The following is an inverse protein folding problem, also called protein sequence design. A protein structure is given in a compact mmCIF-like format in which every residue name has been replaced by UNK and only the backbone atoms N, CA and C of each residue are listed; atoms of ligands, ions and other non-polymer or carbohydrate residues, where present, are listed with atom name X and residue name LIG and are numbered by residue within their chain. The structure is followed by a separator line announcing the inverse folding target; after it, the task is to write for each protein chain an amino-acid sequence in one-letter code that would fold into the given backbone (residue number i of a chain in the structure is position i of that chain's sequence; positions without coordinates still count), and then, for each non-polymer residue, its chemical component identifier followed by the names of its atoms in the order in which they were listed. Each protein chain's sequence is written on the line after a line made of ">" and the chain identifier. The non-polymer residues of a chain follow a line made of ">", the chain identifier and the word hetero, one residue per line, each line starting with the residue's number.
data_IF_347230517361
#
_entry.id   IF_347230517361
#
_cell.length_a   1.000
_cell.length_b   1.000
_cell.length_c   1.000
_cell.angle_alpha   90.00
_cell.angle_beta   90.00
_cell.angle_gamma   90.00
#
_symmetry.space_group_name_H-M   'P 1'
#
loop_
_entity.id
_entity.type
_entity.pdbx_description
1 polymer ?
#
# COMPACT_ATOMS: atom_id res chain seq x y z
N UNK A 1 8.48 -12.75 2.99
CA UNK A 1 7.77 -11.69 3.93
C UNK A 1 6.61 -10.52 3.83
N UNK A 2 7.03 -10.15 1.98
CA UNK A 2 5.93 -9.31 1.35
C UNK A 2 4.22 -9.60 1.51
N UNK A 3 3.71 -11.19 1.38
CA UNK A 3 2.97 -11.63 1.20
C UNK A 3 1.90 -11.95 2.72
N UNK A 4 2.99 -12.41 3.75
CA UNK A 4 2.31 -12.06 5.36
C UNK A 4 1.73 -11.03 5.34
N UNK A 5 2.81 -9.95 4.87
CA UNK A 5 2.53 -8.80 5.74
C UNK A 5 1.00 -7.86 5.04
N UNK A 6 1.19 -8.26 3.42
CA UNK A 6 -0.16 -7.78 2.60
C UNK A 6 -1.39 -8.77 3.48
N UNK A 7 -1.35 -10.29 3.78
CA UNK A 7 -2.58 -10.57 4.41
C UNK A 7 -3.10 -10.25 5.77
N UNK A 8 -2.20 -9.85 6.49
CA UNK A 8 -2.11 -9.28 7.60
C UNK A 8 -3.25 -8.10 7.27
N UNK A 9 -2.05 -6.66 6.49
CA UNK A 9 -2.96 -5.96 5.86
C UNK A 9 -4.27 -5.67 5.90
N UNK A 10 -4.49 -6.64 4.72
CA UNK A 10 -5.82 -6.66 3.96
C UNK A 10 -6.57 -7.40 4.84
N UNK A 11 -6.50 -8.16 6.03
CA UNK A 11 -7.39 -8.78 7.03
C UNK A 11 -7.65 -7.59 7.84
N UNK A 12 -6.81 -7.00 8.50
CA UNK A 12 -7.29 -5.52 8.89
C UNK A 12 -8.09 -4.81 8.57
N UNK A 13 -7.85 -4.35 6.81
CA UNK A 13 -9.42 -3.68 6.16
C UNK A 13 -10.11 -4.64 6.12
N UNK A 14 -10.20 -5.81 5.61
CA UNK A 14 -11.48 -6.38 5.48
C UNK A 14 -12.43 -6.23 7.20
N UNK A 15 -11.48 -6.41 8.18
CA UNK A 15 -12.10 -6.43 9.31
C UNK A 15 -12.97 -4.70 9.85
N UNK A 16 -11.68 -3.97 9.49
CA UNK A 16 -11.84 -2.47 9.59
C UNK A 16 -13.34 -2.27 8.65
N UNK A 17 -13.47 -2.44 7.74
CA UNK A 17 -14.92 -2.16 6.81
C UNK A 17 -16.23 -3.28 7.14
N UNK A 18 -15.96 -4.38 7.60
CA UNK A 18 -17.11 -4.55 8.32
C UNK A 18 -17.23 -4.67 10.14
N UNK A 19 -16.52 -4.23 10.59
CA UNK A 19 -16.97 -3.06 11.99
C UNK A 19 -17.32 -1.46 11.24
N UNK A 20 -17.32 -1.11 10.38
CA UNK A 20 -17.35 0.31 9.99
C UNK A 20 -18.64 0.22 9.38
N UNK A 21 -19.22 -0.68 8.82
CA UNK A 21 -20.64 -1.39 7.71
C UNK A 21 -21.27 -1.93 8.76
N UNK A 22 -20.68 -2.62 10.29
CA UNK A 22 -22.28 -3.03 10.83
C UNK A 22 -21.93 -1.69 12.30
N UNK A 23 -21.07 -0.92 12.33
CA UNK A 23 -20.93 0.38 12.93
C UNK A 23 -22.14 0.98 12.40
N UNK A 24 -21.94 1.21 11.34
CA UNK A 24 -22.77 2.41 10.46
C UNK A 24 -24.31 2.00 10.88
N UNK A 25 -24.87 0.70 10.01
CA UNK A 25 -25.87 -0.09 9.95
C UNK A 25 -26.89 0.07 11.46
N UNK A 26 -25.73 0.23 13.22
CA UNK A 26 -26.24 -0.27 14.12
C UNK A 26 -26.98 1.13 14.51
N UNK A 27 -26.04 2.28 13.78
CA UNK A 27 -26.14 3.80 14.01
C UNK A 27 -27.27 4.60 13.69
N UNK A 28 -27.32 3.65 12.08
CA UNK A 28 -28.75 3.83 11.41
C UNK A 28 -30.33 3.07 12.06
N UNK A 29 -29.99 2.33 12.08
CA UNK A 29 -31.09 1.65 12.61
C UNK A 29 -31.82 2.08 14.38
N UNK A 30 -30.68 2.51 14.93
CA UNK A 30 -31.11 3.67 16.38
C UNK A 30 -31.34 4.66 15.69
N UNK A 31 -30.80 5.53 15.11
CA UNK A 31 -31.55 6.55 14.77
C UNK A 31 -33.04 6.09 14.31
N UNK A 32 -33.21 5.02 13.12
CA UNK A 32 -34.67 4.72 12.84
C UNK A 32 -35.43 4.87 14.19
N UNK A 33 -34.90 3.95 14.97
CA UNK A 33 -35.95 3.37 16.21
C UNK A 33 -36.48 4.81 17.19
N UNK A 34 -35.71 5.91 17.32
CA UNK A 34 -35.64 6.88 17.73
C UNK A 34 -36.95 7.97 17.53
N UNK A 35 -37.07 7.89 15.84
CA UNK A 35 -37.48 8.69 15.06
C UNK A 35 -38.90 7.84 14.61
N UNK A 36 -39.44 6.70 15.35
CA UNK A 36 -40.09 6.12 14.78
C UNK A 36 -41.63 6.69 15.03
N UNK A 37 -41.88 7.96 15.94
CA UNK A 37 -43.21 8.37 15.42
C UNK A 37 -42.98 9.75 14.62
N UNK A 38 -41.92 10.23 14.52
CA UNK A 38 -41.90 11.06 13.40
C UNK A 38 -42.40 10.66 12.50
N UNK A 39 -41.66 9.44 11.96
CA UNK A 39 -41.45 8.57 10.95
C UNK A 39 -43.25 8.58 10.43
N UNK A 40 -43.98 7.89 11.62
CA UNK A 40 -45.39 7.77 11.82
C UNK A 40 -45.96 8.12 11.46
N UNK A 41 -45.81 10.06 11.69
CA UNK A 41 -46.84 11.08 11.76
C UNK A 41 -46.45 11.37 10.19
N UNK A 42 -45.23 11.42 9.36
CA UNK A 42 -45.22 11.74 7.91
C UNK A 42 -45.83 10.90 7.15
N UNK A 43 -45.93 9.17 7.56
CA UNK A 43 -46.97 8.29 7.12
C UNK A 43 -48.65 8.56 7.13
N UNK A 44 -48.91 9.28 8.46
CA UNK A 44 -49.96 9.56 8.24
C UNK A 44 -50.54 10.64 7.63
N UNK A 45 -49.93 11.66 7.12
CA UNK A 45 -50.20 12.62 6.27
C UNK A 45 -50.08 12.53 4.90
N UNK A 46 -49.90 11.28 4.62
CA UNK A 46 -49.84 10.67 3.16
C UNK A 46 -48.61 10.41 2.99
N UNK A 47 -47.49 10.94 3.04
CA UNK A 47 -46.03 10.19 2.64
C UNK A 47 -45.54 8.75 2.58
N UNK A 48 -45.53 8.56 0.70
CA UNK A 48 -45.19 7.14 0.58
C UNK A 48 -44.57 6.29 0.82
N UNK A 49 -44.24 5.21 1.04
CA UNK A 49 -42.63 4.18 1.85
C UNK A 49 -41.89 4.40 1.15
N UNK A 50 -41.80 4.97 -0.38
CA UNK A 50 -40.54 5.05 -1.60
C UNK A 50 -40.09 6.34 -1.11
N UNK A 51 -41.10 7.53 -0.61
CA UNK A 51 -39.95 8.77 0.52
C UNK A 51 -39.36 8.75 0.83
N UNK A 52 -39.97 7.79 2.48
CA UNK A 52 -39.50 7.73 3.57
C UNK A 52 -37.75 6.89 3.47
N UNK A 53 -38.06 5.65 2.30
CA UNK A 53 -36.72 4.84 2.01
C UNK A 53 -35.71 5.81 1.15
N UNK A 54 -36.06 6.68 1.17
CA UNK A 54 -35.21 7.99 -0.56
C UNK A 54 -34.46 8.87 0.75
N UNK A 55 -35.39 9.03 2.01
CA UNK A 55 -34.78 10.15 2.98
C UNK A 55 -33.71 9.72 4.00
N UNK A 56 -33.91 8.43 4.68
CA UNK A 56 -33.29 7.89 5.37
C UNK A 56 -32.05 7.05 4.22
N UNK A 57 -32.30 7.19 3.66
CA UNK A 57 -30.66 6.13 2.34
C UNK A 57 -30.46 7.36 2.21
N UNK A 58 -30.69 8.30 2.26
CA UNK A 58 -30.03 9.86 1.84
C UNK A 58 -29.63 10.11 2.49
N UNK A 59 -30.09 10.15 3.99
CA UNK A 59 -29.04 10.36 5.03
C UNK A 59 -28.12 9.57 5.21
N UNK A 60 -28.14 8.18 4.70
CA UNK A 60 -27.24 7.86 5.21
C UNK A 60 -25.43 7.93 4.64
N UNK A 61 -26.53 8.23 2.91
CA UNK A 61 -25.66 8.17 1.99
C UNK A 61 -24.72 9.74 2.42
N UNK A 62 -24.98 10.56 2.83
CA UNK A 62 -24.63 12.46 3.11
C UNK A 62 -23.87 12.08 4.56
N UNK A 63 -24.04 10.69 5.62
CA UNK A 63 -23.31 10.73 6.88
C UNK A 63 -22.09 9.88 5.89
N UNK A 64 -22.15 8.83 5.35
CA UNK A 64 -20.93 8.13 4.45
C UNK A 64 -19.87 8.92 3.69
N UNK A 65 -20.51 9.99 3.32
CA UNK A 65 -19.65 10.98 2.44
C UNK A 65 -18.77 11.87 2.86
N UNK A 66 -19.43 12.70 4.16
CA UNK A 66 -18.80 13.68 5.14
C UNK A 66 -17.78 12.60 6.03
N UNK A 67 -17.84 11.50 6.49
CA UNK A 67 -17.11 10.40 6.75
C UNK A 67 -15.93 10.06 6.12
N UNK A 68 -16.46 9.67 4.73
CA UNK A 68 -15.04 9.51 4.10
C UNK A 68 -14.18 10.68 3.56
N UNK A 69 -14.68 11.59 3.69
CA UNK A 69 -14.16 13.13 3.48
C UNK A 69 -13.55 13.58 4.42
N UNK A 70 -13.97 13.30 5.80
CA UNK A 70 -12.82 13.40 7.03
C UNK A 70 -11.91 12.11 6.91
N UNK A 71 -12.15 11.24 6.55
CA UNK A 71 -10.83 10.04 6.40
C UNK A 71 -10.06 10.37 5.47
N UNK A 72 -10.21 10.83 4.12
CA UNK A 72 -9.36 11.16 3.32
C UNK A 72 -8.66 12.43 3.84
N UNK A 73 -8.89 13.13 4.61
CA UNK A 73 -8.39 14.35 5.12
C UNK A 73 -7.38 13.78 6.57
N UNK A 74 -7.60 12.89 7.03
CA UNK A 74 -6.97 11.92 8.13
C UNK A 74 -6.11 10.97 7.85
N UNK A 75 -6.34 10.44 6.13
CA UNK A 75 -5.02 9.52 5.88
C UNK A 75 -3.99 10.49 5.24
N UNK A 76 -4.06 11.48 4.67
CA UNK A 76 -3.33 12.43 4.26
C UNK A 76 -2.37 13.26 5.06
N UNK A 77 -2.79 13.67 6.38
CA UNK A 77 -2.23 14.31 7.56
C UNK A 77 -1.71 13.19 7.84
N UNK A 78 -1.61 11.83 8.23
CA UNK A 78 -1.38 10.77 8.76
C UNK A 78 0.10 10.72 7.54
N UNK A 79 0.33 10.44 6.36
CA UNK A 79 1.04 10.34 5.63
C UNK A 79 2.25 11.41 5.45
N UNK A 80 1.20 12.51 6.13
CA UNK A 80 2.60 13.96 5.55
C UNK A 80 2.89 13.52 7.11
N UNK A 81 2.27 13.87 8.60
CA UNK A 81 3.35 13.51 9.59
C UNK A 81 3.84 12.55 9.70
N UNK A 82 3.59 11.42 9.21
CA UNK A 82 4.48 10.48 9.64
C UNK A 82 5.64 9.59 8.20
N UNK A 83 6.20 10.96 7.48
CA UNK A 83 6.26 11.08 5.80
C UNK A 83 7.76 9.63 5.94
N UNK A 84 8.50 9.78 7.31
CA UNK A 84 9.71 9.55 7.21
C UNK A 84 9.53 8.16 7.88
N UNK A 85 8.42 7.77 8.49
CA UNK A 85 8.30 6.32 8.31
C UNK A 85 7.77 5.67 7.39
N UNK A 86 6.59 6.56 6.66
CA UNK A 86 5.54 5.96 5.78
C UNK A 86 7.12 5.29 4.38
N UNK A 87 7.96 6.83 4.26
CA UNK A 87 8.96 5.98 3.21
C UNK A 87 9.60 4.68 3.63
N UNK A 88 9.83 4.48 4.91
CA UNK A 88 10.65 3.46 5.28
C UNK A 88 9.63 2.30 5.22
N UNK A 89 8.90 2.08 5.01
CA UNK A 89 7.80 1.10 4.07
C UNK A 89 7.28 1.24 2.84
N UNK A 90 8.08 2.55 1.75
CA UNK A 90 7.84 2.80 0.46
C UNK A 90 6.38 3.38 0.40
N UNK A 91 5.61 4.42 1.07
CA UNK A 91 5.02 4.75 1.25
C UNK A 91 4.99 5.86 0.90
N UNK A 92 4.97 6.69 -0.46
CA UNK A 92 5.69 8.35 -0.50
C UNK A 92 4.27 9.24 -0.66
N UNK A 93 4.28 9.97 -0.60
CA UNK A 93 2.75 11.20 -0.57
C UNK A 93 2.73 11.31 -2.00
N UNK A 94 3.88 11.24 -2.98
CA UNK A 94 3.90 11.19 -4.62
C UNK A 94 3.23 10.25 -5.04
N UNK A 95 3.02 9.03 -4.85
CA UNK A 95 2.16 8.00 -5.38
C UNK A 95 0.84 7.93 -4.31
N UNK A 96 0.40 9.00 -4.34
CA UNK A 96 -1.13 9.07 -3.97
C UNK A 96 -1.75 8.87 -5.49
N UNK A 97 -1.99 7.89 -6.38
CA UNK A 97 -2.55 7.87 -7.47
C UNK A 97 -4.03 8.12 -7.62
N UNK A 98 -4.55 8.82 -8.81
CA UNK A 98 -6.19 8.59 -8.83
C UNK A 98 -7.17 7.85 -8.52
N UNK A 99 -6.06 6.63 -8.99
CA UNK A 99 -7.20 4.83 -8.35
C UNK A 99 -7.04 4.72 -7.22
N UNK A 100 -6.27 5.50 -6.37
CA UNK A 100 -6.64 5.31 -4.65
C UNK A 100 -7.64 6.14 -4.36
N UNK A 101 -8.06 6.94 -5.34
CA UNK A 101 -9.03 8.12 -4.92
C UNK A 101 -10.62 7.63 -5.07
N UNK A 102 -10.46 6.77 -6.24
CA UNK A 102 -11.77 6.06 -6.65
C UNK A 102 -11.72 5.09 -6.04
N UNK A 103 -11.22 4.23 -5.36
CA UNK A 103 -11.29 3.01 -4.94
C UNK A 103 -12.07 3.22 -3.48
N UNK A 104 -10.95 4.56 -2.45
CA UNK A 104 -11.69 5.30 -1.05
C UNK A 104 -13.33 5.45 -1.41
N UNK A 105 -13.38 5.94 -2.92
CA UNK A 105 -14.33 7.00 -3.01
C UNK A 105 -15.65 5.96 -3.39
N UNK A 106 -15.47 4.94 -3.88
CA UNK A 106 -15.93 3.69 -3.81
C UNK A 106 -16.55 3.15 -2.62
N UNK A 107 -15.68 2.84 -2.08
CA UNK A 107 -15.53 2.24 -0.43
C UNK A 107 -16.88 2.83 0.12
N UNK A 108 -16.25 4.00 0.22
CA UNK A 108 -17.92 4.88 0.83
C UNK A 108 -19.13 4.91 0.53
N UNK A 109 -19.27 5.03 -0.82
CA UNK A 109 -20.23 4.77 -1.60
C UNK A 109 -21.03 3.77 -0.83
N UNK A 110 -20.35 2.64 -0.88
CA UNK A 110 -20.55 0.90 -1.07
C UNK A 110 -21.07 0.85 0.71
N UNK A 111 -20.08 1.66 1.25
CA UNK A 111 -20.82 1.51 2.87
C UNK A 111 -21.96 2.38 3.40
N UNK A 112 -22.02 3.60 2.92
CA UNK A 112 -23.09 4.35 2.71
C UNK A 112 -24.48 3.57 2.35
N UNK A 113 -24.20 3.12 1.34
CA UNK A 113 -25.31 2.41 0.46
C UNK A 113 -26.00 0.88 1.53
N UNK A 114 -24.75 0.32 1.55
CA UNK A 114 -25.16 -1.01 2.46
C UNK A 114 -25.30 -0.63 3.72
N UNK A 115 -25.09 0.06 4.72
CA UNK A 115 -25.05 0.60 5.84
C UNK A 115 -26.73 1.04 6.19
N UNK A 116 -27.22 2.22 5.05
CA UNK A 116 -28.42 3.03 5.38
C UNK A 116 -29.87 1.95 4.37
N UNK A 117 -29.43 1.05 3.52
CA UNK A 117 -30.64 -0.17 2.79
C UNK A 117 -31.44 -0.64 4.06
N UNK A 118 -30.91 -1.66 4.65
CA UNK A 118 -31.79 -2.16 5.43
C UNK A 118 -32.09 -1.87 6.81
N UNK A 119 -31.60 -0.54 7.32
CA UNK A 119 -32.42 0.59 8.40
C UNK A 119 -33.78 1.60 7.49
N UNK A 120 -33.36 1.82 6.61
CA UNK A 120 -34.45 2.83 5.22
C UNK A 120 -35.67 1.50 4.80
N UNK A 121 -35.17 0.51 4.34
CA UNK A 121 -36.49 -0.64 4.08
C UNK A 121 -37.24 -0.40 5.31
N UNK A 122 -36.73 -1.10 6.64
CA UNK A 122 -37.05 -1.33 8.23
C UNK A 122 -38.29 -0.13 8.15
N UNK A 123 -37.38 1.13 8.05
CA UNK A 123 -38.19 2.49 8.37
C UNK A 123 -39.44 2.33 7.87
N UNK A 124 -39.09 1.96 6.08
CA UNK A 124 -40.60 2.28 5.23
C UNK A 124 -41.32 1.35 5.61
N UNK A 125 -41.67 0.29 6.32
CA UNK A 125 -42.44 -0.11 6.29
C UNK A 125 -42.93 -0.46 7.98
N UNK A 126 -42.44 0.70 8.85
CA UNK A 126 -43.29 0.91 10.00
C UNK A 126 -45.00 1.63 9.33
N UNK A 127 -45.37 0.81 10.46
CA UNK A 127 -46.99 1.59 10.40
C UNK A 127 -47.48 2.81 11.14
N UNK A 128 -48.41 3.46 10.59
CA UNK A 128 -48.13 4.58 11.27
C UNK A 128 -49.42 4.58 12.43
N UNK A 129 -49.92 3.39 13.02
CA UNK A 129 -50.64 3.50 14.19
C UNK A 129 -50.05 2.47 14.89
N UNK A 130 -48.53 1.74 14.63
CA UNK A 130 -47.76 1.51 15.28
C UNK A 130 -46.86 2.73 15.70
N UNK A 131 -46.46 3.31 14.69
CA UNK A 131 -45.35 4.31 15.21
C UNK A 131 -45.83 5.04 16.05
N UNK A 132 -47.07 5.58 16.10
CA UNK A 132 -47.66 6.50 16.85
C UNK A 132 -47.65 6.19 18.26
N UNK A 133 -48.51 4.53 18.49
CA UNK A 133 -48.32 4.22 20.57
C UNK A 133 -46.84 4.24 20.15
N UNK A 134 -45.92 4.24 20.00
CA UNK A 134 -44.09 4.06 20.09
C UNK A 134 -44.03 4.71 21.73
N UNK A 135 -44.10 4.37 22.65
CA UNK A 135 -43.66 5.35 23.74
C UNK A 135 -42.16 5.43 24.33
N UNK A 136 -41.25 5.49 22.84
CA UNK A 136 -39.93 5.61 23.01
C UNK A 136 -39.37 6.73 23.73
N UNK A 137 -38.80 6.84 24.19
CA UNK A 137 -38.04 8.33 24.70
C UNK A 137 -37.48 9.26 23.57
N UNK A 138 -38.31 10.29 23.72
CA UNK A 138 -37.91 11.75 23.32
C UNK A 138 -37.11 12.16 24.48
N UNK A 139 -35.75 12.69 24.19
CA UNK A 139 -35.37 13.30 25.43
C UNK A 139 -35.67 14.71 24.82
N UNK A 140 -36.48 15.51 25.42
CA UNK A 140 -36.56 16.64 25.42
C UNK A 140 -35.90 17.72 25.95
N UNK A 141 -34.27 17.95 24.84
CA UNK A 141 -33.24 19.03 25.08
C UNK A 141 -33.69 20.08 24.42
N UNK A 142 -33.72 21.50 24.71
CA UNK A 142 -33.58 22.40 23.55
C UNK A 142 -32.76 22.85 22.53
N UNK A 143 -32.60 21.99 21.79
CA UNK A 143 -32.02 21.98 20.49
C UNK A 143 -31.93 23.08 19.80
N UNK A 144 -30.46 23.54 19.90
CA UNK A 144 -30.18 24.67 19.41
C UNK A 144 -30.30 24.49 17.60
N UNK A 145 -31.50 25.07 17.03
CA UNK A 145 -31.72 25.27 15.91
C UNK A 145 -30.40 26.10 15.12
N UNK A 146 -29.97 24.96 14.21
CA UNK A 146 -29.26 25.87 13.08
C UNK A 146 -30.23 26.90 11.76
N UNK A 147 -29.61 27.71 11.35
CA UNK A 147 -30.47 28.41 10.07
C UNK A 147 -30.36 27.75 9.10
N UNK A 148 -29.34 26.85 8.51
CA UNK A 148 -29.08 26.73 7.30
C UNK A 148 -29.29 24.97 7.79
N UNK A 149 -29.97 24.28 6.72
CA UNK A 149 -30.04 22.88 6.05
C UNK A 149 -31.67 22.22 6.62
N UNK A 150 -31.47 21.45 5.63
CA UNK A 150 -33.22 20.75 5.97
C UNK A 150 -32.89 19.64 7.20
N UNK A 151 -34.08 19.11 7.41
CA UNK A 151 -34.83 18.37 8.29
C UNK A 151 -33.40 17.38 8.69
N UNK A 152 -32.67 16.58 7.62
CA UNK A 152 -31.42 16.07 7.89
C UNK A 152 -30.41 16.60 8.72
N UNK A 153 -29.84 17.93 8.12
CA UNK A 153 -28.62 18.63 8.95
C UNK A 153 -29.20 19.37 10.39
N UNK A 154 -30.84 19.28 10.26
CA UNK A 154 -31.01 19.98 11.96
C UNK A 154 -30.75 18.18 12.88
N UNK A 155 -31.29 17.03 12.39
CA UNK A 155 -30.98 15.89 13.02
C UNK A 155 -29.49 15.23 13.32
N UNK A 156 -28.52 15.38 12.48
CA UNK A 156 -27.46 15.45 12.48
C UNK A 156 -26.92 15.97 13.81
N UNK A 157 -26.82 17.07 14.06
CA UNK A 157 -26.52 18.18 15.05
C UNK A 157 -27.23 17.75 16.03
N UNK A 158 -28.60 17.56 16.45
CA UNK A 158 -29.38 17.36 17.84
C UNK A 158 -28.52 16.05 18.14
N UNK A 159 -28.10 14.76 17.61
CA UNK A 159 -26.95 13.40 18.13
C UNK A 159 -26.02 13.96 18.27
N UNK A 160 -25.05 14.97 17.91
CA UNK A 160 -24.13 15.09 17.58
C UNK A 160 -22.97 14.29 18.42
N UNK A 161 -22.76 13.66 19.19
CA UNK A 161 -21.92 13.07 20.04
C UNK A 161 -22.44 11.59 19.11
N UNK A 162 -23.52 10.95 18.93
CA UNK A 162 -23.91 9.63 18.02
C UNK A 162 -23.19 10.06 16.11
N UNK A 163 -23.46 11.32 15.85
CA UNK A 163 -22.76 11.76 14.44
C UNK A 163 -21.50 11.38 14.28
N UNK A 164 -20.90 12.37 15.41
CA UNK A 164 -19.29 12.21 15.53
C UNK A 164 -18.73 10.47 15.62
N UNK A 165 -19.54 10.23 16.27
CA UNK A 165 -18.99 8.45 17.15
C UNK A 165 -19.09 7.67 15.40
N UNK A 166 -20.20 7.72 14.45
CA UNK A 166 -20.32 7.38 13.08
C UNK A 166 -19.16 7.81 12.30
N UNK A 167 -18.92 9.42 12.12
CA UNK A 167 -18.42 9.92 11.08
C UNK A 167 -16.89 9.48 11.71
N UNK A 168 -16.56 9.92 12.83
CA UNK A 168 -15.29 8.72 13.51
C UNK A 168 -14.82 7.32 12.77
N UNK A 169 -16.04 6.38 12.86
CA UNK A 169 -15.89 5.11 12.89
C UNK A 169 -15.08 5.17 10.97
N UNK A 170 -16.19 5.75 10.04
CA UNK A 170 -16.01 5.33 9.08
C UNK A 170 -14.99 6.51 8.34
N UNK A 171 -14.84 7.42 8.95
CA UNK A 171 -13.07 8.42 8.90
C UNK A 171 -11.96 7.20 9.04
N UNK A 172 -12.03 6.46 10.41
CA UNK A 172 -10.63 5.40 10.81
C UNK A 172 -10.72 4.45 9.50
N UNK A 173 -12.24 4.08 8.94
CA UNK A 173 -12.48 2.56 8.16
C UNK A 173 -11.53 3.04 6.77
N UNK A 174 -12.17 4.44 6.45
CA UNK A 174 -11.36 4.61 4.87
C UNK A 174 -10.17 5.24 4.96
N UNK A 175 -9.94 6.15 5.97
CA UNK A 175 -8.72 5.94 6.50
C UNK A 175 -7.27 5.06 6.14
N UNK A 176 -7.94 3.86 6.80
CA UNK A 176 -6.89 2.91 7.02
C UNK A 176 -7.21 2.13 5.78
N UNK A 177 -8.15 2.13 4.94
CA UNK A 177 -7.89 1.05 3.99
C UNK A 177 -7.26 2.12 2.81
N UNK A 178 -6.83 3.42 2.79
CA UNK A 178 -6.52 4.29 2.14
C UNK A 178 -4.61 4.22 2.33
N UNK A 179 -4.45 4.00 3.77
CA UNK A 179 -2.89 4.18 3.92
C UNK A 179 -2.54 2.52 3.56
N UNK A 180 -3.10 1.40 3.81
CA UNK A 180 -2.76 0.14 3.43
C UNK A 180 -2.89 -0.30 1.92
N UNK A 181 -3.35 0.53 1.26
CA UNK A 181 -3.55 0.30 -0.26
C UNK A 181 -2.65 1.19 -0.70
N UNK A 182 -2.09 2.58 0.09
CA UNK A 182 -1.04 2.95 -0.05
C UNK A 182 0.68 2.46 -0.21
N UNK A 183 0.71 2.05 1.03
CA UNK A 183 1.58 0.93 1.59
C UNK A 183 1.44 -0.37 0.80
N UNK A 184 0.77 -0.69 -0.23
CA UNK A 184 0.76 -1.88 -0.88
C UNK A 184 1.67 -1.90 -2.17
N UNK A 185 1.08 -0.30 -2.67
CA UNK A 185 1.59 -0.05 -4.06
C UNK A 185 2.90 0.77 -3.73
N UNK A 186 3.18 1.21 -2.71
CA UNK A 186 4.54 1.19 -2.36
C UNK A 186 5.54 0.43 -2.42
N UNK A 187 5.04 -1.00 -1.89
CA UNK A 187 5.67 -2.10 -1.81
C UNK A 187 5.89 -2.68 -3.37
N UNK A 188 5.21 -2.79 -4.06
CA UNK A 188 5.30 -2.56 -5.53
C UNK A 188 6.03 -1.87 -6.38
N UNK A 189 5.72 -0.73 -5.98
CA UNK A 189 6.66 0.10 -6.80
C UNK A 189 8.28 0.19 -6.23
N UNK A 190 8.43 -0.35 -5.49
CA UNK A 190 9.82 -0.59 -4.38
C UNK A 190 10.11 -1.79 -5.04
N UNK A 191 10.05 -2.88 -6.17
CA UNK A 191 10.12 -4.00 -6.33
C UNK A 191 10.57 -3.47 -7.51
N UNK A 192 9.45 -3.02 -8.38
CA UNK A 192 9.40 -2.20 -9.92
C UNK A 192 10.89 -1.21 -10.06
N UNK A 193 11.17 -0.22 -8.92
CA UNK A 193 12.37 0.60 -9.10
C UNK A 193 13.33 -0.70 -8.44
N UNK A 194 13.46 -1.47 -8.35
CA UNK A 194 14.87 -2.38 -8.29
C UNK A 194 15.01 -2.56 -9.69
N UNK A 195 14.28 -2.88 -10.58
CA UNK A 195 14.59 -2.93 -11.97
C UNK A 195 15.22 -1.69 -12.63
N UNK A 196 15.18 -0.40 -12.33
CA UNK A 196 15.51 0.75 -12.84
C UNK A 196 14.84 0.63 -14.39
N UNK A 197 15.96 1.44 -15.57
CA UNK A 197 15.65 1.48 -16.54
C UNK A 197 15.75 -0.25 -17.77
N UNK A 198 15.79 -1.06 -16.90
CA UNK A 198 15.73 -2.52 -17.92
C UNK A 198 14.57 -3.18 -17.99
N UNK A 199 14.15 -3.55 -18.75
CA UNK A 199 12.79 -3.82 -19.48
C UNK A 199 12.33 -5.56 -19.20
N UNK A 200 13.59 -6.69 -18.47
CA UNK A 200 13.14 -7.07 -18.03
C UNK A 200 14.02 -7.83 -16.80
N UNK A 201 13.52 -8.31 -15.86
CA UNK A 201 14.38 -8.63 -14.43
C UNK A 201 13.79 -10.19 -14.51
N UNK A 202 14.87 -11.28 -13.95
CA UNK A 202 15.16 -12.57 -13.56
C UNK A 202 15.79 -13.43 -12.57
N UNK A 203 14.62 -13.82 -11.83
CA UNK A 203 15.17 -14.39 -10.15
C UNK A 203 15.38 -16.13 -10.67
N UNK A 204 15.24 -16.69 -9.81
CA UNK A 204 15.40 -18.16 -9.74
C UNK A 204 14.17 -18.49 -9.96
N UNK A 205 13.75 -19.61 -10.43
CA UNK A 205 12.46 -20.34 -10.34
C UNK A 205 11.82 -21.00 -9.52
N UNK A 206 10.22 -21.34 -9.20
CA UNK A 206 10.20 -21.83 -7.69
C UNK A 206 10.86 -20.70 -6.38
N UNK A 207 11.37 -20.04 -6.55
CA UNK A 207 11.53 -19.44 -5.23
C UNK A 207 10.27 -17.95 -5.60
N UNK A 208 10.23 -17.72 -3.88
CA UNK A 208 8.77 -16.84 -4.14
C UNK A 208 9.81 -15.24 -3.47
N UNK A 209 10.51 -15.43 -2.70
CA UNK A 209 11.97 -14.16 -2.16
C UNK A 209 12.77 -14.67 -2.53
N UNK A 210 13.33 -12.90 -3.16
CA UNK A 210 14.42 -12.87 -4.80
C UNK A 210 16.00 -12.59 -3.19
N UNK A 211 15.57 -12.60 -2.21
CA UNK A 211 16.60 -12.51 -0.96
C UNK A 211 17.19 -14.19 -0.96
N UNK A 212 16.25 -15.25 -1.41
CA UNK A 212 16.21 -16.38 -1.14
C UNK A 212 17.30 -17.13 -2.77
N UNK A 213 16.57 -16.24 -3.49
CA UNK A 213 17.44 -16.82 -4.88
C UNK A 213 18.61 -16.91 -4.94
N UNK A 214 19.19 -17.71 -5.92
CA UNK A 214 20.73 -18.18 -5.91
C UNK A 214 21.21 -18.34 -7.14
N UNK A 215 21.18 -17.79 -7.85
CA UNK A 215 21.56 -17.77 -9.59
C UNK A 215 23.37 -17.67 -9.83
N UNK A 216 23.54 -18.52 -11.09
CA UNK A 216 24.69 -18.47 -10.82
C UNK A 216 25.19 -17.76 -12.24
N UNK A 217 26.21 -17.19 -11.81
CA UNK A 217 26.68 -16.38 -12.64
C UNK A 217 27.32 -16.53 -14.08
N UNK A 218 27.14 -17.98 -14.61
CA UNK A 218 26.98 -18.53 -15.70
C UNK A 218 25.96 -18.03 -16.80
N UNK A 219 24.69 -17.89 -15.73
CA UNK A 219 23.63 -17.82 -16.16
C UNK A 219 23.48 -16.34 -17.28
N UNK A 220 23.75 -15.63 -16.31
CA UNK A 220 23.89 -14.31 -16.77
C UNK A 220 24.74 -13.62 -18.22
N UNK A 221 25.98 -14.40 -18.29
CA UNK A 221 27.11 -14.74 -18.95
C UNK A 221 25.73 -15.23 -20.23
N UNK A 222 25.22 -16.37 -20.14
CA UNK A 222 24.13 -16.61 -21.04
C UNK A 222 23.47 -16.11 -22.03
N UNK A 223 22.59 -14.99 -21.07
CA UNK A 223 21.78 -14.08 -21.38
C UNK A 223 21.97 -13.26 -22.04
N UNK A 224 23.74 -12.70 -21.31
CA UNK A 224 23.87 -11.27 -22.06
C UNK A 224 24.64 -11.73 -23.82
N UNK A 225 24.45 -12.89 -23.97
CA UNK A 225 25.19 -13.50 -25.25
C UNK A 225 23.97 -13.51 -26.30
N UNK A 226 22.51 -13.27 -25.75
CA UNK A 226 21.37 -13.44 -26.37
C UNK A 226 21.27 -12.73 -27.34
N UNK A 227 20.66 -12.59 -28.88
CA UNK A 227 20.32 -11.42 -29.89
C UNK A 227 19.39 -10.49 -29.21
N UNK A 228 19.38 -9.18 -29.13
CA UNK A 228 18.74 -7.64 -29.08
C UNK A 228 19.32 -7.20 -26.95
N UNK A 229 19.82 -8.57 -26.55
CA UNK A 229 20.42 -7.82 -25.37
C UNK A 229 21.47 -7.25 -25.27
N UNK A 230 21.45 -6.00 -24.98
CA UNK A 230 22.24 -4.74 -24.78
C UNK A 230 22.73 -5.01 -23.40
N UNK A 231 22.87 -5.18 -22.18
CA UNK A 231 23.22 -5.41 -21.30
C UNK A 231 22.56 -6.38 -19.70
N UNK A 232 22.93 -7.13 -19.44
CA UNK A 232 22.84 -7.68 -18.25
C UNK A 232 23.43 -7.33 -17.10
N UNK A 233 22.88 -7.19 -15.40
CA UNK A 233 23.86 -6.81 -14.46
C UNK A 233 22.91 -7.56 -13.26
N UNK A 234 24.08 -8.58 -12.75
CA UNK A 234 23.63 -8.77 -11.62
C UNK A 234 23.75 -8.08 -10.34
N UNK A 235 22.57 -8.55 -9.54
CA UNK A 235 21.98 -7.92 -8.10
C UNK A 235 22.58 -9.22 -7.30
N UNK A 236 23.20 -9.14 -6.28
CA UNK A 236 23.04 -10.04 -5.48
C UNK A 236 22.57 -8.74 -3.41
N UNK A 237 21.49 -9.74 -3.39
CA UNK A 237 20.47 -8.36 -2.34
C UNK A 237 20.60 -9.35 -1.37
N UNK A 238 20.72 -8.38 -0.30
CA UNK A 238 20.04 -8.86 1.46
C UNK A 238 20.29 -7.44 1.95
N UNK A 239 19.47 -8.21 3.30
CA UNK A 239 19.19 -7.24 4.49
C UNK A 239 20.11 -7.69 6.00
N UNK A 240 20.89 -6.71 6.86
CA UNK A 240 20.90 -6.83 8.05
C UNK A 240 20.95 -6.11 9.25
N UNK A 241 20.87 -6.40 10.10
CA UNK A 241 20.65 -5.80 11.21
C UNK A 241 21.40 -5.03 11.93
N UNK A 242 21.70 -3.73 12.05
CA UNK A 242 22.51 -3.07 12.80
C UNK A 242 22.82 -2.97 14.26
N UNK A 243 23.74 -3.82 14.75
CA UNK A 243 23.60 -3.78 16.37
C UNK A 243 23.31 -3.04 17.40
N UNK A 244 23.99 -1.79 17.16
CA UNK A 244 23.73 -0.67 17.62
C UNK A 244 22.18 0.14 17.53
N UNK A 245 21.71 0.04 17.08
CA UNK A 245 20.41 0.71 16.50
C UNK A 245 19.13 0.04 16.26
N UNK A 246 19.45 -1.17 15.63
CA UNK A 246 18.22 -2.02 15.96
C UNK A 246 17.31 -1.91 14.21
N UNK A 247 18.55 -1.06 13.10
CA UNK A 247 17.62 -0.43 11.85
C UNK A 247 18.24 -2.14 11.35
N UNK A 248 17.33 -1.70 9.86
CA UNK A 248 17.95 -2.84 8.87
C UNK A 248 18.30 -2.01 7.70
N UNK A 249 19.65 -2.50 7.61
CA UNK A 249 20.38 -2.07 6.51
C UNK A 249 20.95 -3.27 5.60
N UNK A 250 20.33 -2.22 4.30
CA UNK A 250 20.03 -3.06 2.98
C UNK A 250 21.80 -3.07 1.76
N UNK A 251 21.95 -4.16 1.65
CA UNK A 251 23.33 -4.42 1.54
C UNK A 251 22.92 -5.02 -0.34
N UNK A 252 23.23 -3.89 -0.99
CA UNK A 252 23.19 -4.08 -2.72
C UNK A 252 25.00 -4.39 -3.55
N UNK A 253 25.20 -5.96 -3.65
CA UNK A 253 26.16 -6.42 -4.37
C UNK A 253 26.31 -5.78 -5.72
N UNK A 254 26.90 -5.09 -6.43
CA UNK A 254 26.61 -4.64 -7.79
C UNK A 254 28.09 -4.95 -8.30
N UNK A 255 28.36 -4.93 -9.41
CA UNK A 255 29.72 -4.62 -10.40
C UNK A 255 29.91 -3.86 -10.30
N UNK A 256 30.56 -2.93 -9.70
CA UNK A 256 31.40 -1.60 -9.94
C UNK A 256 31.19 -1.21 -11.54
N UNK A 257 31.55 -2.06 -12.72
CA UNK A 257 31.84 -1.69 -14.36
C UNK A 257 30.27 -1.80 -14.64
N UNK A 258 29.21 -2.60 -14.14
CA UNK A 258 28.28 -2.93 -14.36
C UNK A 258 27.19 -1.67 -14.35
N UNK A 259 26.08 -1.36 -15.88
CA UNK A 259 25.51 -0.52 -16.03
C UNK A 259 24.38 0.35 -14.13
N UNK A 260 23.93 -0.82 -13.35
CA UNK A 260 23.55 -0.20 -12.06
C UNK A 260 24.14 0.60 -11.51
N UNK A 261 25.50 -0.10 -11.04
CA UNK A 261 26.79 0.82 -10.20
C UNK A 261 27.35 2.26 -10.89
N UNK A 262 26.82 2.29 -12.20
CA UNK A 262 27.19 3.73 -12.85
C UNK A 262 26.38 4.51 -13.17
N UNK A 263 24.85 3.88 -12.39
CA UNK A 263 23.66 4.96 -13.14
C UNK A 263 23.01 5.74 -12.12
N UNK A 264 23.42 5.45 -10.23
CA UNK A 264 23.13 5.83 -9.68
C UNK A 264 23.86 7.79 -9.47
N UNK A 265 22.78 8.40 -9.11
CA UNK A 265 22.98 9.98 -8.78
C UNK A 265 24.25 9.76 -7.53
N UNK A 266 25.40 9.84 -7.79
CA UNK A 266 26.27 10.09 -6.69
C UNK A 266 26.50 11.44 -6.45
N UNK A 267 26.13 12.29 -5.37
CA UNK A 267 26.02 13.34 -4.87
C UNK A 267 27.16 14.00 -4.10
N UNK A 268 27.89 12.65 -3.71
CA UNK A 268 29.17 13.62 -2.93
C UNK A 268 29.86 12.27 -2.76
N UNK A 269 31.37 12.90 -3.06
CA UNK A 269 32.58 11.19 -3.05
C UNK A 269 32.62 10.88 -4.67
N UNK A 270 32.44 9.79 -4.80
CA UNK A 270 32.82 8.98 -6.17
C UNK A 270 32.32 7.49 -6.44
N UNK A 271 32.56 7.28 -7.12
CA UNK A 271 31.59 5.71 -7.46
C UNK A 271 32.47 4.48 -7.24
N UNK A 272 31.99 3.69 -6.78
CA UNK A 272 32.33 2.23 -6.40
C UNK A 272 33.43 1.76 -7.39
N UNK A 273 34.48 1.24 -7.21
CA UNK A 273 35.45 1.10 -8.20
C UNK A 273 36.33 0.06 -7.80
N UNK A 274 35.75 -0.48 -6.22
CA UNK A 274 36.71 -2.12 -6.00
C UNK A 274 35.75 -2.47 -4.77
N UNK A 275 36.46 -3.63 -4.29
CA UNK A 275 36.56 -3.99 -3.30
C UNK A 275 36.57 -3.35 -1.91
N UNK A 276 35.95 -3.61 -0.93
CA UNK A 276 35.97 -3.02 0.80
C UNK A 276 35.53 -1.59 0.52
N UNK A 277 35.03 -1.44 -0.78
CA UNK A 277 34.58 0.02 -0.75
C UNK A 277 32.88 0.15 -0.12
N UNK A 278 31.88 1.43 0.14
CA UNK A 278 30.60 1.12 -0.29
C UNK A 278 30.63 2.62 -0.87
N UNK A 279 29.01 2.34 -1.39
CA UNK A 279 28.36 3.53 -1.99
C UNK A 279 27.07 3.33 -0.89
N UNK A 280 26.72 4.59 -0.31
CA UNK A 280 25.53 4.89 1.14
C UNK A 280 24.93 5.64 0.27
N UNK A 281 23.55 5.09 0.53
CA UNK A 281 22.02 5.42 0.43
C UNK A 281 21.95 7.14 1.12
N UNK A 282 21.55 7.95 0.71
CA UNK A 282 21.66 9.46 1.46
C UNK A 282 20.93 9.37 2.58
N UNK A 283 19.86 8.12 2.55
CA UNK A 283 18.95 8.31 3.91
C UNK A 283 19.70 7.83 4.93
N UNK A 284 20.16 6.87 4.85
CA UNK A 284 20.96 6.12 5.42
C UNK A 284 22.16 6.98 6.38
N UNK A 285 22.52 7.29 5.40
CA UNK A 285 24.34 8.30 5.29
C UNK A 285 23.85 9.62 6.55
N UNK A 286 22.61 9.97 6.61
CA UNK A 286 21.99 11.20 7.00
C UNK A 286 21.61 10.29 8.65
N UNK A 287 21.08 8.87 8.73
CA UNK A 287 20.46 8.91 9.89
C UNK A 287 20.98 8.19 10.52
N UNK A 288 22.71 7.47 9.88
CA UNK A 288 23.76 7.47 10.63
C UNK A 288 24.79 8.01 10.90
N UNK A 289 24.29 9.42 10.53
CA UNK A 289 25.17 10.33 10.71
C UNK A 289 27.02 9.86 10.02
N UNK A 290 26.97 9.53 8.41
CA UNK A 290 27.86 9.30 8.44
C UNK A 290 28.52 9.79 6.79
N UNK A 291 29.66 10.44 6.98
CA UNK A 291 30.05 10.94 5.66
C UNK A 291 31.11 9.48 4.47
N UNK A 292 31.59 10.64 3.80
CA UNK A 292 32.41 10.39 2.93
C UNK A 292 33.87 10.38 3.25
N UNK A 293 34.51 8.81 3.24
CA UNK A 293 35.68 8.83 3.72
C UNK A 293 35.63 7.90 5.00
N UNK A 294 34.66 7.72 5.68
CA UNK A 294 33.97 7.10 7.18
C UNK A 294 34.35 5.66 6.95
N UNK A 295 34.93 4.94 7.82
CA UNK A 295 34.82 3.24 7.78
C UNK A 295 33.62 2.90 8.66
N UNK A 296 32.60 1.96 7.84
CA UNK A 296 31.61 1.13 8.40
C UNK A 296 31.83 -0.17 8.58
N UNK A 297 31.53 -0.86 9.55
CA UNK A 297 31.30 -2.65 10.09
C UNK A 297 29.99 -2.67 9.72
N UNK A 298 30.16 -3.69 9.07
CA UNK A 298 28.96 -4.75 9.00
C UNK A 298 29.40 -6.35 8.96
N UNK A 299 28.90 -6.89 9.85
CA UNK A 299 29.24 -8.25 10.49
C UNK A 299 30.46 -8.64 10.14
N UNK A 300 31.43 -8.11 11.00
CA UNK A 300 32.91 -8.15 11.21
C UNK A 300 33.93 -8.03 9.42
N UNK A 301 33.03 -7.39 8.58
CA UNK A 301 33.42 -6.78 7.35
C UNK A 301 33.72 -5.39 7.35
N UNK A 302 34.80 -4.55 6.89
CA UNK A 302 35.00 -3.17 6.88
C UNK A 302 34.69 -2.56 5.46
N UNK A 303 34.17 -1.69 5.59
CA UNK A 303 33.78 -1.15 3.96
C UNK A 303 33.92 0.62 4.64
N UNK A 304 34.99 1.09 3.31
CA UNK A 304 35.23 2.55 3.47
C UNK A 304 34.02 3.05 2.50
N UNK A 305 32.88 4.05 3.20
CA UNK A 305 32.15 4.96 2.53
C UNK A 305 32.98 5.80 1.38
N UNK A 306 32.57 5.50 0.13
CA UNK A 306 33.76 6.17 -1.03
C UNK A 306 32.49 7.77 -1.31
N UNK A 307 31.06 7.04 -1.57
CA UNK A 307 30.68 8.41 -2.16
C UNK A 307 28.77 7.94 -1.24
N UNK A 308 27.99 8.99 -1.29
CA UNK A 308 26.89 9.34 -1.09
C UNK A 308 26.15 9.12 -2.10
N UNK A 309 25.23 8.90 -2.78
CA UNK A 309 24.08 8.87 -3.52
C UNK A 309 23.05 8.78 -3.25
N UNK A 310 21.89 9.15 -4.31
CA UNK A 310 20.53 9.14 -4.39
C UNK A 310 19.81 8.50 -5.92
N UNK A 311 18.80 7.73 -5.12
CA UNK A 311 17.80 6.86 -6.00
C UNK A 311 16.97 7.36 -6.69
N UNK A 312 16.17 8.37 -5.94
CA UNK A 312 14.40 8.90 -5.99
C UNK A 312 13.95 7.69 -5.34
N UNK A 313 14.50 6.31 -4.81
CA UNK A 313 13.51 5.89 -4.14
C UNK A 313 14.28 5.39 -2.54
N UNK A 314 13.22 5.30 -1.57
CA UNK A 314 13.81 5.70 -0.34
C UNK A 314 14.27 4.13 0.39
N UNK A 315 13.74 3.38 -0.43
CA UNK A 315 14.09 1.35 -0.21
C UNK A 315 15.52 1.24 -0.56
N UNK A 316 15.91 1.80 -1.65
CA UNK A 316 17.56 1.60 -2.49
C UNK A 316 18.34 2.39 -1.34
N UNK A 317 17.31 3.83 -1.15
CA UNK A 317 18.83 4.54 -0.07
C UNK A 317 18.94 4.50 1.47
N UNK A 318 18.16 3.36 2.27
CA UNK A 318 18.07 2.76 3.32
C UNK A 318 19.15 1.59 3.33
N UNK A 319 20.45 1.92 2.94
CA UNK A 319 21.26 0.86 3.22
C UNK A 319 22.78 1.01 1.88
N UNK A 320 23.33 0.56 1.62
CA UNK A 320 24.64 0.60 0.37
C UNK A 320 24.62 -0.24 -0.73
N UNK A 321 25.64 0.15 -1.60
CA UNK A 321 26.28 -0.45 -2.55
C UNK A 321 27.72 -1.09 -2.05
N UNK A 322 27.80 -2.14 -2.58
CA UNK A 322 29.28 -2.67 -2.14
C UNK A 322 29.93 -3.29 -3.43
N UNK A 323 30.78 -3.98 -3.68
CA UNK A 323 31.26 -4.72 -4.54
C UNK A 323 30.34 -6.09 -4.74
N UNK A 324 30.04 -6.75 -5.62
CA UNK A 324 29.34 -7.76 -6.03
C UNK A 324 29.97 -9.14 -5.62
N UNK A 325 31.56 -8.79 -5.43
CA UNK A 325 32.29 -10.04 -4.97
C UNK A 325 32.17 -9.81 -3.17
N UNK A 326 32.16 -8.53 -2.67
CA UNK A 326 32.41 -8.68 -1.49
C UNK A 326 30.67 -9.11 -0.91
N UNK A 327 29.85 -9.03 -1.01
CA UNK A 327 28.30 -9.15 -0.97
C UNK A 327 28.64 -10.83 -1.52
N UNK A 328 29.06 -11.45 -2.15
CA UNK A 328 29.05 -12.82 -2.15
C UNK A 328 29.88 -13.34 -0.89
N UNK A 329 31.39 -12.89 -0.38
CA UNK A 329 31.64 -13.46 0.46
C UNK A 329 31.05 -12.91 2.05
N UNK A 330 30.26 -12.54 2.27
CA UNK A 330 29.29 -11.52 2.91
C UNK A 330 28.43 -12.90 3.44
N UNK A 331 27.73 -12.64 2.11
CA UNK A 331 26.20 -13.78 2.27
C UNK A 331 27.14 -15.54 1.81
N UNK A 332 27.77 -16.01 2.04
CA UNK A 332 28.63 -17.55 1.45
C UNK A 332 27.91 -17.71 0.26
N UNK A 333 27.52 -16.72 -0.55
CA UNK A 333 27.33 -17.12 -2.01
C UNK A 333 27.91 -16.80 -3.01
N UNK A 334 29.12 -17.86 -3.11
CA UNK A 334 30.22 -17.74 -4.29
C UNK A 334 30.13 -17.51 -5.41
N UNK A 335 30.06 -16.80 -6.58
CA UNK A 335 29.92 -16.96 -7.70
C UNK A 335 27.82 -17.19 -8.08
N UNK A 336 27.04 -16.47 -7.22
CA UNK A 336 25.96 -16.53 -7.25
C UNK A 336 24.74 -15.08 -6.90
N UNK A 337 23.72 -14.49 -7.55
CA UNK A 337 23.53 -13.46 -7.86
C UNK A 337 22.23 -13.78 -7.30
N UNK A 338 21.50 -12.96 -6.58
CA UNK A 338 20.05 -13.07 -6.46
C UNK A 338 18.93 -12.93 -7.13
N UNK A 339 19.42 -11.61 -8.34
CA UNK A 339 18.30 -11.78 -9.83
C UNK A 339 19.41 -11.13 -10.86
N UNK A 340 18.71 -10.73 -12.08
CA UNK A 340 19.31 -10.51 -13.56
C UNK A 340 18.64 -9.27 -13.95
N UNK A 341 19.06 -8.13 -13.92
CA UNK A 341 18.42 -6.89 -14.92
C UNK A 341 19.01 -7.05 -16.24
N UNK A 342 17.81 -7.08 -17.24
CA UNK A 342 18.75 -7.18 -18.71
C UNK A 342 17.95 -5.70 -19.41
N UNK A 343 18.83 -4.99 -19.83
CA UNK A 343 18.62 -4.21 -20.65
C UNK A 343 18.13 -4.70 -22.17
N UNK A 344 17.72 -3.97 -23.15
CA UNK A 344 17.39 -4.96 -24.56
C UNK A 344 17.93 -3.20 -25.51
N UNK A 345 17.98 -3.66 -26.71
CA UNK A 345 18.51 -2.66 -27.47
C UNK A 345 17.18 -2.40 -27.84
N UNK A 346 16.26 -3.30 -28.26
CA UNK A 346 14.89 -2.78 -28.64
C UNK A 346 13.77 -3.31 -27.60
N UNK A 347 12.86 -2.33 -27.00
CA UNK A 347 12.07 -2.56 -25.75
C UNK A 347 10.75 -3.07 -26.11
N UNK A 348 10.51 -3.13 -27.41
CA UNK A 348 9.43 -4.22 -27.89
C UNK A 348 9.59 -5.31 -27.83
N UNK A 349 10.70 -5.95 -28.56
CA UNK A 349 11.30 -7.00 -28.35
C UNK A 349 11.36 -8.07 -26.55
N UNK A 350 10.68 -7.19 -25.56
CA UNK A 350 10.85 -7.78 -24.10
C UNK A 350 10.24 -8.86 -23.99
N UNK A 351 8.94 -9.29 -24.30
CA UNK A 351 7.92 -10.12 -24.29
C UNK A 351 8.42 -11.72 -25.11
N UNK A 352 8.88 -11.32 -26.34
CA UNK A 352 9.49 -12.46 -26.85
C UNK A 352 10.72 -13.19 -26.19
N UNK A 353 11.67 -12.06 -26.04
CA UNK A 353 12.70 -12.56 -25.16
C UNK A 353 12.95 -13.15 -23.82
N UNK A 354 11.51 -12.55 -22.80
CA UNK A 354 11.15 -13.47 -21.71
C UNK A 354 10.48 -14.87 -22.07
N UNK A 355 9.83 -15.36 -23.28
CA UNK A 355 9.51 -16.37 -23.42
C UNK A 355 10.53 -17.24 -23.66
N UNK A 356 11.55 -16.26 -24.61
CA UNK A 356 12.80 -17.21 -24.57
C UNK A 356 13.10 -18.00 -23.48
N UNK A 357 13.56 -17.62 -22.66
CA UNK A 357 14.66 -17.37 -21.27
C UNK A 357 13.57 -18.41 -20.70
N UNK A 358 12.52 -18.38 -20.39
CA UNK A 358 11.65 -19.29 -19.96
C UNK A 358 11.51 -20.63 -20.14
N UNK A 359 11.54 -20.69 -22.01
CA UNK A 359 11.62 -21.88 -22.34
C UNK A 359 12.90 -22.51 -22.40
N UNK A 360 14.33 -21.70 -22.54
CA UNK A 360 15.40 -22.18 -22.79
C UNK A 360 15.82 -22.66 -20.93
N UNK A 361 15.71 -21.71 -20.23
CA UNK A 361 16.47 -22.02 -18.71
C UNK A 361 15.70 -22.21 -17.88
N UNK A 362 15.18 -23.38 -17.70
CA UNK A 362 14.11 -23.73 -16.97
C UNK A 362 13.97 -23.09 -14.99
N UNK A 363 15.70 -23.39 -15.22
CA UNK A 363 15.81 -23.32 -13.79
C UNK A 363 15.98 -21.14 -13.09
N UNK A 364 15.74 -20.54 -14.11
CA UNK A 364 15.07 -19.15 -13.61
C UNK A 364 13.59 -18.74 -14.43
N UNK A 365 13.20 -17.90 -13.81
CA UNK A 365 11.88 -16.97 -14.12
C UNK A 365 11.98 -15.69 -14.66
N UNK A 366 12.27 -14.92 -16.15
CA UNK A 366 12.09 -14.30 -16.69
C UNK A 366 10.52 -13.60 -16.64
N UNK A 367 10.81 -11.95 -16.24
CA UNK A 367 9.42 -11.04 -16.48
C UNK A 367 9.94 -10.05 -16.95
N UNK A 368 8.43 -9.59 -17.53
CA UNK A 368 8.88 -7.77 -17.57
C UNK A 368 9.30 -7.05 -16.28
N UNK A 369 9.61 -6.14 -16.13
CA UNK A 369 10.19 -5.63 -14.72
C UNK A 369 8.61 -4.54 -14.46
N UNK A 370 7.69 -4.14 -15.07
CA UNK A 370 6.79 -3.42 -14.66
C UNK A 370 5.77 -4.30 -14.24
N UNK A 371 5.82 -6.23 -14.73
CA UNK A 371 5.37 -6.97 -14.04
C UNK A 371 5.72 -8.03 -13.48
N UNK A 372 6.95 -7.89 -13.18
CA UNK A 372 8.15 -8.48 -12.06
C UNK A 372 7.18 -8.81 -10.75
N UNK A 373 6.61 -7.38 -9.89
CA UNK A 373 5.74 -7.75 -8.66
C UNK A 373 4.76 -8.72 -8.74
N UNK A 374 4.03 -8.47 -9.58
CA UNK A 374 2.36 -9.14 -9.78
C UNK A 374 2.89 -10.84 -10.03
N UNK A 375 3.78 -11.13 -11.01
CA UNK A 375 4.27 -12.32 -11.28
C UNK A 375 4.76 -13.23 -9.90
N UNK A 376 5.31 -12.62 -8.72
CA UNK A 376 5.80 -13.85 -7.67
C UNK A 376 4.41 -14.17 -6.82
N UNK A 377 4.79 -15.56 -6.88
CA UNK A 377 3.87 -16.46 -6.36
C UNK A 377 2.96 -16.30 -5.17
N UNK A 378 3.76 -15.14 -4.29
CA UNK A 378 3.46 -14.55 -3.33
C UNK A 378 2.03 -13.46 -3.61
N UNK A 379 1.95 -12.34 -4.29
CA UNK A 379 1.55 -11.56 -4.48
C UNK A 379 -0.06 -12.14 -5.34
N UNK A 380 0.26 -13.16 -6.18
CA UNK A 380 -0.85 -13.67 -6.57
C UNK A 380 -1.87 -14.11 -5.91
N UNK A 381 -1.59 -14.99 -4.35
CA UNK A 381 -2.16 -15.24 -3.51
C UNK A 381 -3.03 -14.42 -2.85
N UNK A 382 -2.19 -13.06 -3.14
CA UNK A 382 -2.92 -12.22 -2.04
C UNK A 382 -3.91 -11.42 -2.90
N UNK A 383 -3.56 -11.25 -4.43
CA UNK A 383 -4.73 -10.52 -4.90
C UNK A 383 -5.90 -11.37 -5.10
N UNK A 384 -5.78 -12.86 -4.80
CA UNK A 384 -6.95 -13.63 -4.73
C UNK A 384 -7.55 -13.55 -3.31
N UNK A 385 -6.75 -13.68 -2.28
CA UNK A 385 -7.06 -12.68 -0.97
C UNK A 385 -7.81 -11.76 -0.54
N UNK A 386 -7.27 -10.61 -1.57
CA UNK A 386 -7.97 -9.01 -1.46
C UNK A 386 -9.30 -8.92 -2.21
N UNK A 387 -9.72 -10.11 -3.57
CA UNK A 387 -10.64 -9.92 -3.94
C UNK A 387 -11.56 -10.87 -2.85
N UNK A 388 -11.58 -11.86 -2.25
CA UNK A 388 -12.38 -12.62 -1.47
C UNK A 388 -12.37 -11.58 0.26
N UNK A 389 -11.86 -11.06 0.26
CA UNK A 389 -12.19 -9.68 1.77
C UNK A 389 -12.40 -8.64 0.93
N UNK A 390 -12.54 -8.23 -0.21
CA UNK A 390 -13.36 -7.04 -1.15
C UNK A 390 -14.57 -7.57 -1.37
N UNK A 391 -14.94 -8.97 -1.27
CA UNK A 391 -16.68 -9.77 -1.63
C UNK A 391 -17.51 -9.54 -0.67
N UNK A 392 -16.09 -9.80 0.59
CA UNK A 392 -16.96 -10.37 1.86
C UNK A 392 -16.91 -8.94 2.47
N UNK A 393 -16.86 -8.18 2.17
CA UNK A 393 -16.81 -6.43 2.96
C UNK A 393 -18.42 -5.72 2.09
N UNK A 394 -18.25 -6.39 0.46
CA UNK A 394 -19.44 -5.66 0.25
C UNK A 394 -21.19 -6.53 0.78
#
# INVERSE_FOLDING_TARGET
>A
MGDMMKGYVWGIAGLAIVIGGVGMMNAQLMAVMERTREIGVLRSVGWKRWRVLRMILGESMLVGILGGLLGLGMGWLMLYRFAGAATFFGASTSNISSGILQQAFGTVIVLGFVGGVYPSWRASRLQPIEALRYEGGASGGNARRLPIGGMAVQSLWQRSARTFLTLGAIGITVGGIMALEATVRGASSMISDMGGDSEIMIRQAGIADTGYSSIDERVGKKIAALPGVKTVSGLLFTATMLPDEGSFFMIQGVAPNEYRAQRVNVVEGNRLTGNHQMMMGRMMAEAMNKDVGETMELSGMRFKVVGIYESGSGWQEMGGMISLRDAQTFMGKPRKVSMYMVKLEDPSQARQLVDMINTQYPDVHASLTGEFAEQMPDMQNMDAMMAAISFLAI
#
